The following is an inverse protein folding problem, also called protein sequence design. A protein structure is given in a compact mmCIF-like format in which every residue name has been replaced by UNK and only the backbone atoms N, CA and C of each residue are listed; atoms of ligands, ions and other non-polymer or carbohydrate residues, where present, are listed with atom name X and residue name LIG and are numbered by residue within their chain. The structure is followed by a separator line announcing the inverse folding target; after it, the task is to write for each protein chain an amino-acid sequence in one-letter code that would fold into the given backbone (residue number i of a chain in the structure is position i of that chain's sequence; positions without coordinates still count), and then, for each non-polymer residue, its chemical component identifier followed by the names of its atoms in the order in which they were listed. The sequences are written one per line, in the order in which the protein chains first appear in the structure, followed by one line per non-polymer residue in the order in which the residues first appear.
data_IF_170285126592
#
_entry.id   IF_170285126592
#
_cell.length_a   1.000
_cell.length_b   1.000
_cell.length_c   1.000
_cell.angle_alpha   90.00
_cell.angle_beta   90.00
_cell.angle_gamma   90.00
#
_symmetry.space_group_name_H-M   'P 1'
#
loop_
_entity.id
_entity.type
_entity.pdbx_description
1 polymer ?
#
# COMPACT_ATOMS: atom_id res chain seq x y z
N UNK A 1 -7.50 17.80 -13.74
CA UNK A 1 -8.78 16.90 -13.81
C UNK A 1 -9.44 17.66 -12.49
N UNK A 2 -10.62 18.56 -12.67
CA UNK A 2 -10.82 19.09 -10.95
C UNK A 2 -11.71 17.93 -9.92
N UNK A 3 -11.50 16.43 -10.18
CA UNK A 3 -11.73 15.66 -9.51
C UNK A 3 -10.58 14.68 -9.02
N UNK A 4 -9.14 15.08 -9.44
CA UNK A 4 -8.12 13.97 -9.00
C UNK A 4 -7.83 14.37 -7.44
N UNK A 5 -7.52 12.92 -7.43
CA UNK A 5 -6.92 13.08 -6.16
C UNK A 5 -5.49 13.43 -5.61
N UNK A 6 -5.49 14.12 -5.27
CA UNK A 6 -3.85 14.71 -4.70
C UNK A 6 -3.08 14.37 -3.45
N UNK A 7 -2.97 13.34 -3.61
CA UNK A 7 -2.02 12.84 -2.22
C UNK A 7 -1.30 12.88 -1.57
N UNK A 8 -0.74 13.80 -0.12
CA UNK A 8 0.45 13.60 0.57
C UNK A 8 0.79 12.48 1.60
N UNK A 9 2.20 11.83 1.68
CA UNK A 9 2.22 11.09 2.99
C UNK A 9 2.86 11.63 3.97
N UNK A 10 3.32 12.24 5.17
CA UNK A 10 3.87 12.99 5.91
C UNK A 10 4.19 11.65 7.27
N UNK A 11 4.81 12.61 7.96
CA UNK A 11 5.37 12.09 8.94
C UNK A 11 4.93 13.31 10.41
N UNK A 12 4.13 12.50 11.44
CA UNK A 12 4.15 13.80 12.47
C UNK A 12 4.82 14.87 12.74
N UNK A 13 5.56 14.71 13.06
CA UNK A 13 7.30 15.81 13.41
C UNK A 13 7.73 16.58 11.82
N UNK A 14 6.86 16.70 10.74
CA UNK A 14 6.94 17.40 9.47
C UNK A 14 5.96 18.48 9.12
N UNK A 15 5.32 18.50 10.09
CA UNK A 15 3.65 18.94 9.87
C UNK A 15 3.64 20.18 10.79
N UNK A 16 3.34 21.43 10.28
CA UNK A 16 2.83 22.74 10.72
C UNK A 16 1.59 22.99 10.28
N UNK A 17 0.80 23.52 10.92
CA UNK A 17 -0.33 24.37 10.13
C UNK A 17 -0.32 25.51 9.04
N UNK A 18 1.02 26.04 8.62
CA UNK A 18 1.44 26.86 7.77
C UNK A 18 1.61 26.05 6.37
N UNK A 19 2.15 25.12 6.68
CA UNK A 19 2.81 24.25 5.56
C UNK A 19 1.29 23.48 4.85
N UNK A 20 1.00 23.49 5.98
CA UNK A 20 -0.95 22.26 5.40
C UNK A 20 -1.60 23.39 4.88
N UNK A 21 -2.00 24.34 5.17
CA UNK A 21 -2.34 25.47 4.65
C UNK A 21 -1.92 25.51 3.22
N UNK A 22 -0.63 26.00 2.98
CA UNK A 22 -0.07 25.63 1.53
C UNK A 22 -0.35 24.90 0.73
N UNK A 23 -0.46 23.86 1.18
CA UNK A 23 -0.64 21.99 0.64
C UNK A 23 -1.87 22.05 -0.23
N UNK A 24 -3.09 22.43 0.32
CA UNK A 24 -4.37 22.78 0.54
C UNK A 24 -4.56 24.05 -0.96
N UNK A 25 -3.83 25.38 -0.31
CA UNK A 25 -3.72 26.36 -1.56
C UNK A 25 -3.44 25.41 -2.80
N UNK A 26 -2.38 24.90 -2.56
CA UNK A 26 -2.13 24.03 -4.00
C UNK A 26 -2.67 22.74 -4.75
N UNK A 27 -3.62 22.40 -3.85
CA UNK A 27 -4.84 21.24 -4.63
C UNK A 27 -4.81 20.25 -3.83
N UNK A 28 -3.56 19.98 -2.89
CA UNK A 28 -3.25 18.41 -1.98
C UNK A 28 -5.19 18.16 -1.34
N UNK A 29 -5.15 17.50 -1.61
CA UNK A 29 -6.95 17.02 -0.93
C UNK A 29 -6.79 15.58 -0.01
N UNK A 30 -5.85 15.04 0.04
CA UNK A 30 -5.68 13.42 0.80
C UNK A 30 -4.17 13.92 1.68
N UNK A 31 -4.26 13.52 2.56
CA UNK A 31 -2.97 13.31 3.14
C UNK A 31 -3.30 11.91 4.04
N UNK A 32 -1.90 11.31 4.31
CA UNK A 32 -1.53 10.17 4.93
C UNK A 32 -0.72 10.40 6.14
N UNK A 33 -1.19 10.06 7.58
CA UNK A 33 -0.18 10.14 8.80
C UNK A 33 0.54 8.97 8.85
N UNK A 34 1.64 8.77 8.83
CA UNK A 34 2.60 7.70 9.50
C UNK A 34 2.43 7.76 11.12
N UNK A 35 1.32 6.99 11.65
CA UNK A 35 1.86 6.87 12.96
C UNK A 35 1.97 5.99 13.39
N UNK A 36 2.17 4.73 12.92
CA UNK A 36 2.37 3.54 13.67
C UNK A 36 1.95 2.86 14.81
N UNK A 37 1.54 3.53 15.51
CA UNK A 37 1.20 3.08 17.06
C UNK A 37 1.02 4.61 17.97
N UNK A 38 0.03 4.01 18.90
CA UNK A 38 -0.15 5.21 20.06
C UNK A 38 0.53 4.67 21.33
N UNK A 39 1.66 3.90 21.66
CA UNK A 39 3.01 3.53 22.41
C UNK A 39 3.90 4.32 22.11
N UNK A 40 4.45 4.87 23.16
CA UNK A 40 5.95 5.69 22.87
C UNK A 40 7.13 4.46 22.99
N UNK A 41 6.74 3.21 23.87
CA UNK A 41 7.76 1.98 23.66
C UNK A 41 7.50 1.16 22.44
N UNK A 42 6.36 1.30 21.46
CA UNK A 42 6.40 1.25 20.28
C UNK A 42 7.19 1.46 19.46
N UNK A 43 6.65 3.02 19.47
CA UNK A 43 6.88 4.09 18.40
C UNK A 43 8.87 3.89 18.83
N UNK A 44 9.23 3.62 19.82
CA UNK A 44 10.88 3.42 20.00
C UNK A 44 11.30 2.56 19.44
N UNK A 45 11.12 1.34 19.67
CA UNK A 45 11.08 0.25 18.90
C UNK A 45 11.21 0.46 17.60
N UNK A 46 10.69 0.96 16.82
CA UNK A 46 10.62 1.19 15.41
C UNK A 46 11.54 2.35 15.27
N UNK A 47 11.90 3.03 16.00
CA UNK A 47 13.13 3.96 15.66
C UNK A 47 12.26 5.27 15.33
N UNK A 48 11.30 5.43 15.51
CA UNK A 48 10.24 6.74 15.26
C UNK A 48 10.98 7.76 15.97
N UNK A 49 10.79 9.23 15.24
CA UNK A 49 11.13 10.47 16.17
C UNK A 49 9.53 11.13 16.66
N UNK A 50 9.01 10.94 16.95
CA UNK A 50 7.50 11.33 17.19
C UNK A 50 6.45 10.34 18.55
N UNK A 51 6.15 11.14 19.24
CA UNK A 51 5.24 10.89 20.19
C UNK A 51 4.15 10.50 20.01
N UNK A 52 3.71 9.40 20.65
CA UNK A 52 1.64 8.85 20.30
C UNK A 52 1.09 10.97 20.05
N UNK A 53 1.57 11.14 21.31
CA UNK A 53 0.96 12.67 22.00
C UNK A 53 1.17 13.75 20.60
N UNK A 54 2.37 13.45 19.69
CA UNK A 54 2.35 14.13 18.54
C UNK A 54 1.76 13.73 17.82
N UNK A 55 1.84 12.42 17.31
CA UNK A 55 0.92 11.69 16.62
C UNK A 55 -0.11 12.45 15.81
N UNK A 56 -1.04 12.48 17.39
CA UNK A 56 -2.66 12.87 17.99
C UNK A 56 -2.61 14.49 17.52
N UNK A 57 -1.63 15.00 17.70
CA UNK A 57 -1.75 16.82 17.40
C UNK A 57 -1.09 16.75 16.04
N UNK A 58 -0.66 16.06 15.55
CA UNK A 58 -0.58 16.36 13.95
C UNK A 58 -1.62 16.00 12.92
N UNK A 59 -2.39 15.15 13.63
CA UNK A 59 -3.84 14.43 13.14
C UNK A 59 -4.96 16.42 12.93
N UNK A 60 -4.52 16.38 14.90
CA UNK A 60 -5.95 17.42 15.15
C UNK A 60 -5.32 19.07 14.14
N UNK A 61 -3.76 18.84 13.97
CA UNK A 61 -3.60 20.14 13.02
C UNK A 61 -4.01 19.74 11.34
N UNK A 62 -3.69 18.65 10.86
CA UNK A 62 -4.57 18.54 9.46
C UNK A 62 -5.62 18.77 9.36
N UNK A 63 -7.06 17.99 10.67
CA UNK A 63 -8.37 18.84 10.25
C UNK A 63 -8.32 20.39 10.57
N UNK A 64 -7.54 21.44 11.19
CA UNK A 64 -7.68 22.22 11.28
C UNK A 64 -7.39 23.23 10.96
N UNK A 65 -6.49 22.82 9.42
CA UNK A 65 -6.16 23.59 8.26
C UNK A 65 -7.31 23.10 7.36
N UNK A 66 -7.52 22.04 7.25
CA UNK A 66 -9.33 21.87 6.28
C UNK A 66 -8.92 20.62 5.66
N UNK A 67 -8.06 19.77 5.49
CA UNK A 67 -8.02 18.38 5.32
C UNK A 67 -9.44 17.64 5.69
N UNK A 68 -10.04 17.21 4.58
CA UNK A 68 -11.47 16.89 4.70
C UNK A 68 -10.86 15.10 4.64
N UNK A 69 -10.05 14.41 4.00
CA UNK A 69 -10.01 13.57 3.66
C UNK A 69 -8.19 12.71 4.43
N UNK A 70 -8.27 12.20 5.80
CA UNK A 70 -6.98 11.83 6.33
C UNK A 70 -7.15 10.81 6.57
N UNK A 71 -6.18 9.68 6.46
CA UNK A 71 -5.64 8.75 6.40
C UNK A 71 -4.73 8.46 8.24
N UNK A 72 -4.53 7.71 8.84
CA UNK A 72 -3.87 7.27 9.85
C UNK A 72 -3.42 5.97 9.08
N UNK A 73 -2.09 5.43 9.35
CA UNK A 73 -1.48 4.52 8.70
C UNK A 73 -0.95 3.58 10.52
N UNK A 74 -1.21 2.60 10.71
CA UNK A 74 -0.98 2.07 11.83
C UNK A 74 -0.16 0.72 11.39
N UNK A 75 0.39 -0.06 12.33
CA UNK A 75 1.76 -0.76 12.35
C UNK A 75 0.91 -2.14 13.65
N UNK A 76 1.02 -3.33 12.81
CA UNK A 76 0.87 -4.17 13.46
C UNK A 76 1.59 -5.42 13.74
N UNK A 77 1.78 -6.17 14.61
CA UNK A 77 3.05 -7.40 14.87
C UNK A 77 4.19 -7.13 15.31
N UNK A 78 4.29 -5.72 15.81
CA UNK A 78 5.75 -5.50 16.17
C UNK A 78 6.33 -6.06 17.23
N UNK A 79 7.44 -6.22 17.59
CA UNK A 79 8.24 -7.19 18.60
C UNK A 79 7.75 -6.58 20.03
N UNK A 80 7.15 -7.72 20.31
CA UNK A 80 6.70 -7.29 21.82
C UNK A 80 5.03 -7.13 22.11
N UNK A 81 4.87 -6.57 21.04
CA UNK A 81 3.16 -5.63 21.09
C UNK A 81 2.15 -6.60 21.75
N UNK A 82 1.39 -6.20 22.09
CA UNK A 82 1.12 -7.28 22.88
C UNK A 82 -0.96 -6.73 22.48
N UNK A 83 -1.85 -7.84 22.14
CA UNK A 83 -2.93 -7.72 21.83
C UNK A 83 -4.08 -6.47 22.34
N UNK A 84 -3.98 -6.11 23.68
CA UNK A 84 -4.16 -4.88 24.41
C UNK A 84 -3.49 -3.47 24.03
N UNK A 85 -2.35 -3.82 23.77
CA UNK A 85 -1.88 -2.40 22.94
C UNK A 85 -2.39 -2.08 21.72
N UNK A 86 -1.88 -3.19 20.90
CA UNK A 86 -2.83 -2.82 19.48
C UNK A 86 -4.11 -2.70 19.81
N UNK A 87 -5.15 -3.10 20.41
CA UNK A 87 -6.99 -2.36 20.58
C UNK A 87 -6.48 -1.50 21.33
N UNK A 88 -5.54 -0.89 21.65
CA UNK A 88 -5.43 1.09 22.29
C UNK A 88 -5.33 1.62 21.47
N UNK A 89 -4.26 1.05 20.13
CA UNK A 89 -3.60 2.09 19.12
C UNK A 89 -5.19 2.38 18.55
N UNK A 90 -5.79 1.08 17.90
CA UNK A 90 -6.85 0.98 17.22
C UNK A 90 -8.14 1.85 17.67
N UNK A 91 -8.45 1.71 18.89
CA UNK A 91 -9.21 2.55 19.57
C UNK A 91 -9.13 4.13 19.35
N UNK A 92 -7.65 4.21 19.88
CA UNK A 92 -7.39 5.64 20.22
C UNK A 92 -7.21 6.36 18.65
N UNK A 93 -6.61 5.45 17.49
CA UNK A 93 -7.09 5.86 16.32
C UNK A 93 -8.41 6.29 16.09
N UNK A 94 -9.36 5.29 16.37
CA UNK A 94 -10.76 5.86 15.99
C UNK A 94 -11.62 6.56 16.54
N UNK A 95 -11.17 7.04 18.13
CA UNK A 95 -11.83 8.68 18.65
C UNK A 95 -11.19 9.93 17.79
N UNK A 96 -10.05 9.84 17.08
CA UNK A 96 -9.57 10.74 16.13
C UNK A 96 -10.52 10.63 14.98
N UNK A 97 -11.45 9.98 14.59
CA UNK A 97 -12.49 9.68 13.38
C UNK A 97 -11.59 10.41 12.16
N UNK A 98 -10.75 9.34 11.97
CA UNK A 98 -9.95 9.53 10.40
C UNK A 98 -11.01 9.17 9.22
N UNK A 99 -10.66 9.40 8.22
CA UNK A 99 -11.71 9.19 6.67
C UNK A 99 -11.19 7.75 6.41
N UNK A 100 -9.69 7.60 6.50
CA UNK A 100 -9.12 6.29 5.89
C UNK A 100 -8.19 5.85 7.29
N UNK A 101 -7.87 4.19 7.22
CA UNK A 101 -7.17 3.69 7.82
C UNK A 101 -6.59 2.90 7.09
N UNK A 102 -5.00 2.78 7.31
CA UNK A 102 -4.19 1.79 6.93
C UNK A 102 -3.81 1.14 7.62
N UNK A 103 -3.37 -0.11 7.63
CA UNK A 103 -3.06 -1.38 8.75
C UNK A 103 -1.91 -1.92 7.72
N UNK A 104 -0.62 -2.13 8.65
CA UNK A 104 0.62 -2.81 7.76
C UNK A 104 1.44 -4.19 8.93
N UNK A 105 1.43 -4.59 8.78
CA UNK A 105 2.12 -5.87 9.28
C UNK A 105 3.85 -5.73 9.14
N UNK A 106 4.02 -5.98 10.39
CA UNK A 106 5.69 -5.66 10.26
C UNK A 106 6.50 -6.73 9.80
N UNK A 107 7.20 -6.61 8.69
CA UNK A 107 8.00 -7.86 7.66
C UNK A 107 9.34 -7.29 8.11
N UNK A 108 10.43 -7.92 8.78
CA UNK A 108 11.58 -8.40 8.81
C UNK A 108 12.52 -8.31 7.40
N UNK A 109 12.51 -7.32 6.86
CA UNK A 109 13.49 -7.01 5.88
C UNK A 109 14.80 -6.81 6.32
N UNK A 110 15.46 -8.20 4.67
CA UNK A 110 16.86 -8.19 5.12
C UNK A 110 17.75 -7.15 4.75
N UNK A 111 18.63 -6.92 5.48
CA UNK A 111 19.56 -5.65 5.70
C UNK A 111 19.19 -4.49 6.32
N UNK A 112 18.01 -4.89 7.43
CA UNK A 112 17.21 -3.78 8.36
C UNK A 112 17.79 -3.97 9.17
N UNK A 113 17.93 -3.01 10.52
CA UNK A 113 18.65 -3.20 11.56
C UNK A 113 17.37 -4.36 12.25
N UNK A 114 15.97 -4.28 12.23
CA UNK A 114 15.37 -5.27 12.95
C UNK A 114 15.83 -6.55 12.28
N UNK A 115 16.44 -7.02 11.45
CA UNK A 115 16.92 -7.98 10.71
C UNK A 115 17.88 -8.53 11.72
N UNK A 116 18.61 -7.84 11.63
CA UNK A 116 20.32 -7.87 12.46
C UNK A 116 19.43 -8.07 14.21
N UNK A 117 18.78 -7.80 14.77
CA UNK A 117 18.50 -7.72 15.96
C UNK A 117 17.64 -8.94 16.31
N UNK A 118 16.76 -9.38 15.31
CA UNK A 118 15.94 -10.40 15.85
C UNK A 118 17.21 -11.51 15.52
N UNK A 119 17.87 -11.42 14.43
CA UNK A 119 19.04 -13.01 14.13
C UNK A 119 19.92 -12.77 15.07
N UNK A 120 20.30 -12.16 15.87
CA UNK A 120 20.99 -11.94 17.08
C UNK A 120 20.42 -12.22 18.19
N UNK A 121 18.87 -12.75 17.93
CA UNK A 121 18.28 -12.96 19.55
C UNK A 121 18.12 -11.67 20.10
N UNK A 122 18.17 -10.68 19.77
CA UNK A 122 17.81 -8.87 20.61
C UNK A 122 16.59 -8.91 20.80
N UNK A 123 15.79 -8.96 19.55
CA UNK A 123 14.61 -9.09 19.76
C UNK A 123 13.75 -10.85 19.20
N UNK A 124 12.90 -10.49 19.19
CA UNK A 124 11.99 -11.86 18.22
C UNK A 124 11.33 -10.98 17.02
N UNK A 125 11.20 -11.80 16.45
CA UNK A 125 10.32 -11.80 15.27
C UNK A 125 8.93 -11.91 15.12
N UNK A 126 8.32 -11.18 14.24
CA UNK A 126 6.70 -11.34 14.30
C UNK A 126 5.72 -12.60 14.19
N UNK A 127 5.30 -12.90 15.18
CA UNK A 127 4.43 -13.65 15.01
C UNK A 127 3.31 -13.66 14.24
N UNK A 128 3.40 -14.60 13.06
CA UNK A 128 2.13 -14.52 12.47
C UNK A 128 1.05 -14.81 12.48
N UNK A 129 0.59 -15.99 13.68
CA UNK A 129 -0.34 -16.08 14.94
C UNK A 129 -0.95 -14.86 15.18
N UNK A 130 0.04 -14.35 15.60
CA UNK A 130 -0.50 -12.73 16.76
C UNK A 130 -0.73 -11.43 15.41
N UNK A 131 -0.55 -11.65 14.49
CA UNK A 131 -0.81 -10.75 13.30
C UNK A 131 -1.74 -11.14 12.63
N UNK A 132 -2.49 -12.81 12.98
CA UNK A 132 -3.74 -12.84 12.42
C UNK A 132 -5.07 -12.22 13.04
N UNK A 133 -4.50 -13.15 14.39
CA UNK A 133 -5.75 -12.20 15.34
C UNK A 133 -5.36 -11.05 15.64
N UNK A 134 -4.68 -10.04 15.35
CA UNK A 134 -4.94 -8.29 15.04
C UNK A 134 -5.05 -8.17 13.98
N UNK A 135 -5.33 -8.75 12.63
CA UNK A 135 -6.00 -8.35 11.49
C UNK A 135 -7.34 -8.44 11.76
N UNK A 136 -7.50 -9.88 12.07
CA UNK A 136 -8.70 -10.25 12.17
C UNK A 136 -10.02 -9.19 13.15
N UNK A 137 -9.42 -9.28 14.45
CA UNK A 137 -10.00 -8.80 15.72
C UNK A 137 -10.27 -7.05 14.42
N UNK A 138 -9.41 -6.36 14.35
CA UNK A 138 -9.12 -4.97 13.60
C UNK A 138 -10.61 -4.64 12.14
N UNK A 139 -10.15 -5.83 11.81
CA UNK A 139 -11.25 -6.24 10.44
C UNK A 139 -12.72 -6.04 11.29
N UNK A 140 -13.52 -6.77 11.98
CA UNK A 140 -14.75 -6.99 12.47
C UNK A 140 -14.80 -5.42 13.59
N UNK A 141 -13.68 -4.73 14.11
CA UNK A 141 -14.08 -3.48 14.85
C UNK A 141 -13.95 -3.08 14.01
N UNK A 142 -13.10 -2.36 12.92
CA UNK A 142 -13.44 -1.21 11.72
C UNK A 142 -15.26 -1.40 11.47
N UNK A 143 -15.78 -2.27 11.22
CA UNK A 143 -16.65 -2.92 10.33
C UNK A 143 -17.33 -2.28 11.57
N UNK A 144 -17.19 -2.26 12.73
CA UNK A 144 -18.83 -1.99 13.72
C UNK A 144 -18.34 -0.52 13.64
N UNK A 145 -17.36 0.61 13.67
CA UNK A 145 -17.38 1.66 13.50
C UNK A 145 -17.67 2.32 12.15
N UNK A 146 -17.94 1.21 11.15
CA UNK A 146 -18.74 1.58 9.69
C UNK A 146 -17.73 2.14 8.53
N UNK A 147 -16.38 1.57 8.72
CA UNK A 147 -15.45 1.64 7.74
C UNK A 147 -15.45 -0.04 6.94
N UNK A 148 -14.97 0.60 6.01
CA UNK A 148 -15.09 -0.69 4.54
C UNK A 148 -13.91 -0.79 4.46
N UNK A 149 -13.61 -2.75 5.00
CA UNK A 149 -12.52 -2.78 3.83
C UNK A 149 -12.42 -3.49 2.78
N UNK A 150 -11.53 -2.55 2.00
CA UNK A 150 -12.29 -2.50 0.55
C UNK A 150 -10.50 -3.19 -0.43
N UNK A 151 -9.14 -3.27 0.33
CA UNK A 151 -8.45 -3.85 0.03
C UNK A 151 -7.52 -4.36 1.26
N UNK A 152 -6.81 -5.26 0.90
CA UNK A 152 -5.84 -6.45 2.00
C UNK A 152 -5.32 -5.36 3.27
N UNK A 153 -5.03 -4.33 2.72
CA UNK A 153 -4.06 -3.37 4.30
C UNK A 153 -4.93 -2.45 3.99
N UNK A 154 -6.18 -1.47 3.82
CA UNK A 154 -6.89 -0.33 3.68
C UNK A 154 -8.61 -0.51 3.64
N UNK A 155 -8.79 0.58 4.77
CA UNK A 155 -10.10 0.66 5.39
C UNK A 155 -10.89 1.95 5.14
N UNK A 156 -11.58 2.40 4.82
CA UNK A 156 -12.32 3.65 4.49
C UNK A 156 -13.81 4.14 5.00
N UNK A 157 -14.30 4.99 5.49
CA UNK A 157 -15.32 5.94 5.46
C UNK A 157 -15.73 5.26 3.49
N UNK A 158 -17.30 5.33 3.70
CA UNK A 158 -17.68 5.78 2.25
C UNK A 158 -17.54 6.98 1.32
N UNK A 159 -16.72 6.41 0.11
CA UNK A 159 -16.22 8.00 -0.41
C UNK A 159 -14.89 8.20 -0.42
N UNK A 160 -14.11 7.58 0.63
CA UNK A 160 -12.69 8.05 0.84
C UNK A 160 -11.70 6.42 0.97
N UNK A 161 -11.86 5.77 -0.11
CA UNK A 161 -11.13 4.97 -1.05
C UNK A 161 -9.89 5.56 -1.26
N UNK A 162 -8.89 5.28 -1.09
CA UNK A 162 -7.62 5.52 -2.00
C UNK A 162 -7.41 5.32 -3.34
N UNK A 163 -7.98 6.13 -4.04
CA UNK A 163 -7.68 6.40 -5.58
C UNK A 163 -6.22 5.79 -5.99
N UNK A 164 -5.14 6.75 -5.48
CA UNK A 164 -3.51 5.67 -5.70
C UNK A 164 -3.66 4.32 -5.47
N UNK A 165 -3.82 3.68 -4.41
CA UNK A 165 -3.72 2.09 -3.88
C UNK A 165 -3.81 1.88 -5.36
N UNK A 166 -5.86 2.21 -5.50
CA UNK A 166 -6.32 1.55 -6.24
C UNK A 166 -6.36 1.25 -7.59
N UNK A 167 -5.59 2.45 -8.22
CA UNK A 167 -4.72 2.38 -9.34
C UNK A 167 -4.45 1.09 -9.80
N UNK A 168 -3.11 1.02 -8.12
CA UNK A 168 -1.89 -0.49 -8.55
C UNK A 168 -2.72 -1.50 -8.41
N UNK A 169 -3.81 -1.75 -7.03
CA UNK A 169 -4.59 -2.73 -7.33
C UNK A 169 -5.56 -3.42 -8.52
N UNK A 170 -6.10 -2.27 -8.93
CA UNK A 170 -6.38 -2.48 -10.63
C UNK A 170 -5.30 -2.58 -12.16
N UNK A 171 -4.40 -2.72 -11.54
CA UNK A 171 -3.26 -3.02 -12.50
C UNK A 171 -3.47 -2.06 -13.80
N UNK A 172 -4.07 -0.59 -13.30
CA UNK A 172 -3.73 0.40 -14.29
C UNK A 172 -2.52 0.93 -14.29
N UNK A 173 -2.02 2.40 -15.60
CA UNK A 173 -0.75 2.84 -15.63
C UNK A 173 -0.51 3.69 -15.01
N UNK A 174 0.77 3.73 -14.76
CA UNK A 174 0.72 4.89 -13.82
C UNK A 174 2.42 5.38 -13.94
N UNK A 175 2.33 6.70 -13.81
CA UNK A 175 4.13 7.03 -14.56
C UNK A 175 4.39 7.69 -12.92
N UNK A 176 5.69 6.84 -12.59
CA UNK A 176 6.52 7.22 -11.59
C UNK A 176 7.79 8.63 -11.59
N UNK A 177 8.06 9.24 -10.71
CA UNK A 177 8.71 9.98 -10.81
C UNK A 177 9.75 10.18 -9.49
N UNK A 178 11.38 10.70 -9.75
CA UNK A 178 11.64 10.91 -9.28
C UNK A 178 12.90 9.48 -9.02
N UNK A 179 13.65 9.60 -7.40
CA UNK A 179 14.71 8.75 -7.69
C UNK A 179 13.71 7.76 -6.87
N UNK A 180 14.18 6.14 -7.42
CA UNK A 180 13.35 5.31 -6.76
C UNK A 180 12.38 4.79 -7.50
N UNK A 181 11.51 5.53 -8.49
CA UNK A 181 10.48 5.18 -8.16
C UNK A 181 10.45 4.36 -10.02
N UNK A 182 8.69 3.20 -9.64
CA UNK A 182 8.93 2.82 -10.39
C UNK A 182 7.58 3.14 -11.52
N UNK A 183 7.37 2.96 -12.93
CA UNK A 183 6.47 2.57 -13.76
C UNK A 183 5.67 1.62 -14.36
N UNK A 184 4.63 1.60 -14.99
CA UNK A 184 4.30 0.79 -15.73
C UNK A 184 3.12 1.85 -16.42
N UNK A 185 3.49 2.06 -18.15
CA UNK A 185 2.95 2.80 -19.05
C UNK A 185 3.64 2.23 -20.61
N UNK A 186 2.51 2.35 -20.81
CA UNK A 186 2.02 1.67 -22.46
C UNK A 186 2.71 0.23 -22.99
N UNK A 187 1.88 -0.67 -21.61
CA UNK A 187 2.65 -2.47 -21.34
C UNK A 187 4.18 -2.03 -21.01
N UNK A 188 4.87 -1.13 -20.61
CA UNK A 188 6.19 -1.80 -20.45
C UNK A 188 6.40 -0.84 -18.62
N UNK A 189 7.00 -1.80 -18.25
CA UNK A 189 7.47 -1.61 -16.31
C UNK A 189 9.20 -0.98 -16.42
N UNK A 190 9.34 -0.12 -16.00
CA UNK A 190 10.48 0.30 -16.07
C UNK A 190 10.88 1.25 -14.18
N UNK A 191 12.03 1.52 -14.20
CA UNK A 191 12.63 1.75 -12.99
C UNK A 191 13.19 2.83 -13.37
N UNK A 192 13.24 4.44 -12.40
CA UNK A 192 14.56 5.03 -12.30
C UNK A 192 15.11 4.81 -11.50
N UNK A 193 16.56 5.54 -11.36
CA UNK A 193 17.81 4.65 -10.41
C UNK A 193 17.25 5.56 -8.94
N UNK A 194 17.67 4.76 -8.37
CA UNK A 194 17.22 4.95 -6.80
C UNK A 194 18.45 5.76 -5.94
N UNK A 195 19.52 5.63 -6.46
CA UNK A 195 20.00 6.48 -4.98
C UNK A 195 19.77 8.13 -6.11
N UNK A 196 19.56 8.72 -5.23
CA UNK A 196 19.56 10.45 -5.35
C UNK A 196 20.67 10.98 -5.87
N UNK A 197 21.93 10.53 -5.76
CA UNK A 197 22.95 11.28 -6.16
C UNK A 197 23.29 10.60 -7.93
N UNK A 198 22.73 9.76 -8.43
CA UNK A 198 23.06 8.66 -8.95
C UNK A 198 21.95 9.40 -10.28
N UNK A 199 20.96 9.53 -9.80
CA UNK A 199 19.88 10.22 -9.91
C UNK A 199 19.81 11.75 -10.99
N UNK A 200 20.88 12.34 -9.80
CA UNK A 200 20.65 13.74 -10.40
C UNK A 200 22.01 14.14 -11.13
N UNK A 201 22.71 12.93 -11.29
CA UNK A 201 23.82 12.87 -12.29
C UNK A 201 23.18 12.46 -13.97
N UNK A 202 22.46 11.49 -13.78
CA UNK A 202 21.62 10.84 -15.22
C UNK A 202 21.12 11.65 -15.23
N UNK A 203 19.90 12.44 -14.78
CA UNK A 203 19.30 13.80 -15.20
C UNK A 203 19.98 14.64 -15.35
N UNK A 204 21.22 15.53 -15.33
CA UNK A 204 21.71 16.45 -15.96
C UNK A 204 22.29 15.94 -17.74
N UNK A 205 22.69 14.48 -17.01
CA UNK A 205 23.26 14.22 -18.43
C UNK A 205 22.29 13.98 -19.88
N UNK A 206 20.91 13.59 -19.03
CA UNK A 206 19.96 13.80 -19.82
C UNK A 206 19.54 15.23 -20.75
N UNK A 207 19.56 16.21 -19.69
CA UNK A 207 19.30 17.26 -19.91
C UNK A 207 20.71 17.84 -21.07
N UNK A 208 21.70 17.47 -21.02
CA UNK A 208 22.82 18.26 -21.77
C UNK A 208 22.25 17.24 -23.20
N UNK A 209 22.12 15.80 -23.68
CA UNK A 209 21.77 15.58 -24.39
C UNK A 209 20.41 16.53 -25.41
N UNK A 210 20.03 16.60 -24.01
CA UNK A 210 18.62 17.61 -24.94
C UNK A 210 18.88 19.18 -25.06
N UNK A 211 19.86 19.51 -24.64
CA UNK A 211 20.41 20.62 -24.87
C UNK A 211 21.32 21.06 -26.10
N UNK A 212 22.24 19.41 -26.35
CA UNK A 212 23.53 19.63 -27.93
C UNK A 212 22.56 19.34 -28.70
N UNK A 213 20.97 19.02 -28.95
CA UNK A 213 20.36 18.93 -30.17
C UNK A 213 20.59 17.60 -30.50
N UNK A 214 20.82 17.03 -29.78
CA UNK A 214 20.83 15.31 -29.90
C UNK A 214 19.90 14.82 -29.49
N UNK A 215 18.96 13.50 -29.68
CA UNK A 215 18.12 12.80 -29.10
C UNK A 215 18.24 12.54 -27.82
N UNK A 216 17.16 12.96 -27.52
CA UNK A 216 16.82 12.91 -25.52
C UNK A 216 16.62 11.71 -25.21
N UNK A 217 17.90 11.28 -23.95
CA UNK A 217 18.16 9.97 -23.84
C UNK A 217 17.12 9.79 -22.13
N UNK A 218 16.32 8.96 -21.80
CA UNK A 218 15.93 9.14 -20.57
C UNK A 218 16.81 8.16 -19.53
N UNK A 219 18.24 8.63 -19.32
CA UNK A 219 19.00 8.14 -18.72
C UNK A 219 18.90 7.89 -17.38
N UNK A 220 18.25 8.34 -16.69
CA UNK A 220 17.80 7.68 -15.66
C UNK A 220 16.64 6.80 -15.24
N UNK A 221 16.40 6.09 -16.39
CA UNK A 221 15.54 5.04 -16.57
C UNK A 221 16.67 3.84 -16.59
N UNK A 222 16.71 3.42 -16.02
CA UNK A 222 17.90 1.91 -15.50
C UNK A 222 17.64 0.75 -15.65
N UNK A 223 16.41 0.24 -15.96
CA UNK A 223 15.74 -1.00 -16.33
C UNK A 223 14.51 -0.77 -17.01
N UNK A 224 14.15 -1.39 -17.65
CA UNK A 224 12.77 -1.58 -18.30
C UNK A 224 12.71 -3.25 -19.24
N UNK A 225 11.10 -3.29 -18.75
CA UNK A 225 10.68 -4.81 -19.54
C UNK A 225 9.72 -3.95 -19.88
N UNK A 226 8.96 -4.79 -21.21
CA UNK A 226 7.74 -4.95 -21.72
C UNK A 226 7.22 -6.21 -21.08
N UNK A 227 5.73 -5.66 -20.22
CA UNK A 227 5.10 -6.91 -20.17
C UNK A 227 4.34 -7.93 -21.23
N UNK A 228 4.30 -9.05 -21.32
CA UNK A 228 3.97 -10.13 -21.73
C UNK A 228 2.24 -10.31 -21.61
N UNK A 229 1.69 -10.96 -22.69
CA UNK A 229 0.25 -11.38 -22.47
C UNK A 229 0.18 -12.08 -21.50
N UNK A 230 0.76 -13.29 -21.32
CA UNK A 230 0.97 -13.96 -19.86
C UNK A 230 1.25 -12.92 -18.70
N UNK A 231 2.01 -12.19 -18.20
CA UNK A 231 2.16 -11.36 -17.64
C UNK A 231 1.34 -10.99 -16.84
N UNK A 232 1.07 -9.98 -17.88
CA UNK A 232 -0.61 -9.03 -17.64
C UNK A 232 -1.86 -9.80 -17.21
N UNK A 233 -2.51 -11.39 -17.74
CA UNK A 233 -3.04 -11.53 -17.38
C UNK A 233 -2.72 -11.86 -15.80
N UNK A 234 -1.63 -12.53 -15.36
CA UNK A 234 -1.06 -12.85 -13.87
C UNK A 234 -1.37 -11.52 -13.03
N UNK A 235 -0.96 -10.34 -13.39
CA UNK A 235 -0.82 -9.32 -12.72
C UNK A 235 -1.89 -8.72 -12.03
N UNK A 236 -3.16 -9.05 -13.28
CA UNK A 236 -4.81 -8.17 -13.54
C UNK A 236 -5.22 -9.61 -12.00
N UNK A 237 -4.54 -10.69 -12.13
CA UNK A 237 -5.29 -11.77 -11.12
C UNK A 237 -5.14 -11.34 -9.93
N UNK A 238 -2.87 -10.90 -9.55
CA UNK A 238 -2.35 -11.01 -8.15
C UNK A 238 -2.19 -9.66 -7.83
N UNK A 239 -2.95 -8.52 -8.70
CA UNK A 239 -3.14 -7.38 -7.98
C UNK A 239 -4.73 -7.24 -7.93
N UNK A 240 -5.61 -7.53 -8.65
CA UNK A 240 -7.01 -7.42 -8.31
C UNK A 240 -7.62 -8.17 -7.25
N UNK A 241 -6.88 -9.42 -7.04
CA UNK A 241 -7.07 -10.37 -5.54
C UNK A 241 -6.86 -9.88 -4.52
N UNK A 242 -6.50 -8.55 -4.23
CA UNK A 242 -6.17 -7.22 -3.40
C UNK A 242 -7.15 -7.02 -3.00
N UNK A 243 -8.04 -6.70 -4.05
CA UNK A 243 -9.15 -6.05 -3.59
C UNK A 243 -10.26 -6.70 -3.29
N UNK A 244 -11.05 -6.67 -2.33
CA UNK A 244 -12.00 -6.95 -1.58
C UNK A 244 -13.20 -7.95 -2.86
N UNK A 245 -13.43 -6.61 -3.23
CA UNK A 245 -14.34 -7.28 -4.58
C UNK A 245 -13.73 -8.57 -5.58
N UNK A 246 -12.18 -8.65 -6.05
CA UNK A 246 -11.75 -9.27 -6.38
C UNK A 246 -11.63 -8.48 -7.78
N UNK A 247 -11.04 -9.57 -8.95
CA UNK A 247 -11.65 -9.50 -10.08
C UNK A 247 -12.69 -10.08 -10.44
N UNK A 248 -13.29 -8.93 -11.47
CA UNK A 248 -14.65 -9.07 -12.44
C UNK A 248 -14.13 -10.00 -13.72
N UNK A 249 -15.07 -11.07 -13.65
CA UNK A 249 -14.36 -11.97 -14.40
C UNK A 249 -14.71 -11.80 -15.76
N UNK A 250 -16.12 -10.96 -16.59
CA UNK A 250 -16.50 -10.55 -17.64
C UNK A 250 -15.59 -9.87 -18.46
N UNK A 251 -15.09 -8.44 -17.29
CA UNK A 251 -13.93 -7.72 -17.69
C UNK A 251 -12.60 -8.28 -18.17
N UNK A 252 -12.11 -9.27 -17.36
CA UNK A 252 -10.82 -9.95 -17.62
C UNK A 252 -11.24 -10.35 -19.16
N UNK A 253 -11.91 -11.24 -19.09
CA UNK A 253 -12.46 -12.02 -20.66
C UNK A 253 -12.30 -10.95 -21.77
N UNK A 254 -12.99 -9.89 -21.28
CA UNK A 254 -13.07 -8.40 -22.45
C UNK A 254 -11.69 -8.23 -22.54
N UNK A 255 -11.23 -8.05 -21.84
CA UNK A 255 -9.69 -7.67 -21.59
C UNK A 255 -8.71 -8.14 -22.52
N UNK A 256 -8.72 -9.86 -22.40
CA UNK A 256 -7.44 -10.75 -22.53
C UNK A 256 -8.40 -11.22 -23.75
N UNK A 257 -9.40 -11.99 -24.11
CA UNK A 257 -10.26 -12.75 -25.03
C UNK A 257 -9.85 -14.26 -24.24
N UNK A 258 -9.82 -14.10 -23.37
CA UNK A 258 -9.74 -15.54 -22.43
C UNK A 258 -10.38 -15.72 -20.76
N UNK A 259 -11.05 -16.78 -20.95
CA UNK A 259 -11.84 -17.20 -19.47
C UNK A 259 -10.41 -17.17 -18.33
N UNK A 260 -10.46 -16.90 -17.27
CA UNK A 260 -9.76 -16.27 -16.03
C UNK A 260 -9.72 -17.59 -15.16
N UNK A 261 -10.87 -18.23 -14.92
CA UNK A 261 -10.99 -19.73 -14.55
C UNK A 261 -10.29 -20.90 -15.41
N UNK A 262 -10.95 -21.02 -16.55
CA UNK A 262 -10.10 -22.02 -17.37
C UNK A 262 -8.78 -21.76 -17.95
N UNK A 263 -8.14 -20.50 -17.47
CA UNK A 263 -6.99 -19.98 -17.98
C UNK A 263 -5.81 -20.60 -16.73
N UNK A 264 -6.20 -20.57 -15.86
CA UNK A 264 -5.85 -20.66 -14.52
C UNK A 264 -6.34 -21.62 -13.79
N UNK A 265 -7.05 -22.68 -14.30
CA UNK A 265 -7.39 -23.84 -13.51
C UNK A 265 -6.35 -24.94 -12.97
N UNK A 266 -5.38 -24.92 -13.21
CA UNK A 266 -4.11 -26.05 -12.77
C UNK A 266 -3.73 -24.87 -10.96
N UNK A 267 -3.52 -23.43 -11.60
CA UNK A 267 -3.00 -22.69 -10.58
C UNK A 267 -4.38 -22.57 -9.51
N UNK A 268 -5.35 -22.77 -9.43
CA UNK A 268 -6.69 -21.71 -8.94
C UNK A 268 -7.66 -23.33 -7.92
N UNK A 269 -7.24 -24.47 -8.64
CA UNK A 269 -7.55 -25.54 -7.99
C UNK A 269 -7.55 -25.46 -6.73
N UNK A 270 -6.22 -25.75 -6.02
CA UNK A 270 -6.13 -25.82 -4.40
C UNK A 270 -6.45 -24.47 -3.86
N UNK A 271 -6.02 -23.57 -4.22
CA UNK A 271 -6.94 -22.19 -3.63
C UNK A 271 -8.29 -22.30 -3.68
N UNK A 272 -9.34 -23.23 -5.02
CA UNK A 272 -10.33 -23.19 -4.41
C UNK A 272 -10.54 -24.53 -3.48
N UNK A 273 -10.13 -25.80 -3.29
CA UNK A 273 -10.26 -26.38 -2.60
C UNK A 273 -10.04 -26.41 -0.87
N UNK A 274 -9.24 -25.71 -0.95
CA UNK A 274 -8.48 -25.15 0.41
C UNK A 274 -9.75 -23.87 1.06
N UNK A 275 -10.52 -23.05 0.07
CA UNK A 275 -11.47 -22.47 0.40
C UNK A 275 -10.87 -21.07 0.33
N UNK A 276 -10.15 -20.37 -0.27
CA UNK A 276 -8.65 -19.44 -0.33
C UNK A 276 -9.74 -17.95 -1.06
N UNK A 277 -10.34 -18.94 -2.10
CA UNK A 277 -10.57 -17.90 -3.11
C UNK A 277 -12.23 -18.32 -3.35
N UNK A 278 -12.90 -17.73 -3.69
CA UNK A 278 -14.90 -18.02 -4.48
C UNK A 278 -14.55 -16.98 -5.21
N UNK A 279 -16.09 -17.51 -6.02
CA UNK A 279 -16.47 -16.50 -7.13
C UNK A 279 -18.19 -16.41 -6.86
N UNK A 280 -18.14 -15.09 -6.32
CA UNK A 280 -19.01 -14.27 -6.13
C UNK A 280 -20.14 -13.00 -6.91
N UNK A 281 -20.84 -13.55 -7.64
CA UNK A 281 -21.50 -12.07 -8.68
C UNK A 281 -21.36 -12.07 -9.68
N UNK A 282 -19.92 -13.15 -10.29
CA UNK A 282 -19.08 -12.94 -11.20
C UNK A 282 -17.89 -12.06 -11.13
N UNK A 283 -17.59 -12.42 -9.82
CA UNK A 283 -15.80 -11.69 -9.52
C UNK A 283 -15.25 -12.96 -8.82
N UNK A 284 -13.89 -12.76 -9.12
CA UNK A 284 -13.04 -14.62 -8.14
C UNK A 284 -12.45 -13.03 -7.38
N UNK A 285 -12.53 -13.49 -5.94
CA UNK A 285 -11.99 -12.80 -5.05
C UNK A 285 -11.35 -13.88 -3.94
N UNK A 286 -10.59 -12.99 -3.13
CA UNK A 286 -10.14 -14.06 -1.95
C UNK A 286 -11.45 -14.30 -0.78
N UNK A 287 -11.49 -15.37 0.09
CA UNK A 287 -12.21 -14.99 1.26
C UNK A 287 -11.64 -14.47 2.44
N UNK A 288 -12.25 -14.28 3.18
CA UNK A 288 -11.90 -13.57 4.64
C UNK A 288 -10.37 -14.59 5.20
N UNK A 289 -10.64 -15.98 4.83
CA UNK A 289 -9.41 -17.01 5.11
C UNK A 289 -8.25 -16.51 4.37
N UNK A 290 -8.76 -16.43 2.60
CA UNK A 290 -8.02 -16.00 1.56
C UNK A 290 -6.96 -14.71 1.65
N UNK A 291 -7.46 -13.74 2.64
CA UNK A 291 -7.06 -12.50 2.61
C UNK A 291 -5.36 -12.46 3.83
N UNK A 292 -5.73 -13.45 4.76
CA UNK A 292 -4.41 -13.94 5.50
C UNK A 292 -3.08 -14.89 4.94
N UNK A 293 -3.53 -15.30 3.70
CA UNK A 293 -2.66 -16.18 2.62
C UNK A 293 -3.06 -16.03 1.47
N UNK A 294 -2.73 -14.57 1.71
CA UNK A 294 -3.02 -14.16 -0.16
C UNK A 294 -1.72 -14.53 -0.84
N UNK A 295 -0.75 -14.52 -0.26
CA UNK A 295 0.81 -14.73 -1.01
C UNK A 295 0.78 -16.29 -1.57
N UNK A 296 0.12 -16.90 -0.88
CA UNK A 296 0.02 -18.50 -1.15
C UNK A 296 -0.98 -18.62 -2.39
N UNK A 297 -1.62 -17.82 -2.52
CA UNK A 297 -2.69 -17.63 -3.70
C UNK A 297 -1.52 -17.09 -4.90
N UNK A 298 -1.30 -15.97 -4.76
CA UNK A 298 -0.73 -15.13 -5.24
C UNK A 298 1.23 -15.67 -6.04
N UNK A 299 1.70 -16.58 -5.20
CA UNK A 299 2.65 -17.48 -5.99
C UNK A 299 2.48 -18.42 -7.13
N UNK A 300 1.20 -19.14 -6.54
CA UNK A 300 0.48 -19.60 -7.84
C UNK A 300 0.42 -19.14 -8.88
N UNK A 301 -0.24 -17.94 -9.66
CA UNK A 301 -0.41 -17.19 -10.38
C UNK A 301 0.82 -16.87 -11.42
N UNK A 302 1.95 -16.82 -10.52
CA UNK A 302 3.18 -16.04 -11.31
C UNK A 302 3.33 -17.29 -12.61
N UNK A 303 3.66 -16.76 -13.63
CA UNK A 303 4.32 -16.88 -14.73
C UNK A 303 5.71 -17.72 -14.32
N UNK A 304 5.66 -18.99 -14.75
CA UNK A 304 7.73 -19.98 -15.39
C UNK A 304 8.35 -18.95 -15.71
#
# INVERSE_FOLDING_TARGET
SPEAEISLEANPGSLDEAYLRGLLELGFNRLSIGVQSFHDDELQALDRTHSAAEAGEAFQAARSAGFRNVSIDLMFGLPEQQMASWQESVETALALEPDHISLYALTVEEGTPLARDVARGRTTAPSPDAQADQYEWTEERLAKAGYEHYEISNWAKPGYRCEHNLTYWRCREYLGLGAGAHSYLDGVRFAVAALPTTYLELVDESWQDLQSGGEMKMRQVVSGEPITPELAMADTLILGLRVVEGVELAQFQQQFGMDALKRFEEELREPFEAGLVEEVGGNLRLTRRGRLLGNEVFARLLPD
#
